data_IF_507840917617
#
_entry.id   IF_507840917617
#
_cell.length_a   1.000
_cell.length_b   1.000
_cell.length_c   1.000
_cell.angle_alpha   90.00
_cell.angle_beta   90.00
_cell.angle_gamma   90.00
#
_symmetry.space_group_name_H-M   'P 1'
#
loop_
_entity.id
_entity.type
_entity.pdbx_description
1 polymer ?
#
# COMPACT_ATOMS: atom_id res chain seq x y z
N UNK A 1 64.30 -9.56 20.39
CA UNK A 1 63.50 -9.61 19.41
C UNK A 1 62.32 -10.39 19.38
N UNK A 2 62.02 -11.23 20.19
CA UNK A 2 60.56 -11.84 20.08
C UNK A 2 59.47 -11.16 20.81
N UNK A 3 59.82 -10.22 22.21
CA UNK A 3 58.98 -9.82 22.99
C UNK A 3 58.53 -8.29 22.17
N UNK A 4 59.68 -8.00 21.59
CA UNK A 4 59.02 -6.76 20.96
C UNK A 4 58.57 -6.84 19.55
N UNK A 5 58.31 -7.90 18.88
CA UNK A 5 57.42 -8.58 17.62
C UNK A 5 56.09 -8.99 18.66
N UNK A 6 55.49 -9.20 19.40
CA UNK A 6 54.78 -10.02 19.98
C UNK A 6 53.85 -8.13 20.75
N UNK A 7 54.59 -7.05 21.47
CA UNK A 7 54.04 -5.94 21.41
C UNK A 7 53.32 -5.34 20.12
N UNK A 8 54.50 -5.23 19.02
CA UNK A 8 53.80 -4.33 18.55
C UNK A 8 52.51 -5.10 17.67
N UNK A 9 52.85 -6.56 17.72
CA UNK A 9 51.45 -7.00 16.75
C UNK A 9 50.02 -6.99 17.99
N UNK A 10 50.12 -6.84 19.22
CA UNK A 10 49.17 -6.99 19.70
C UNK A 10 48.82 -4.85 19.72
N UNK A 11 49.39 -4.03 19.57
CA UNK A 11 49.56 -2.85 19.67
C UNK A 11 48.92 -2.77 17.70
N UNK A 12 49.39 -3.21 17.30
CA UNK A 12 48.57 -3.60 15.50
C UNK A 12 46.67 -3.79 15.73
N UNK A 13 46.96 -4.98 16.45
CA UNK A 13 45.47 -5.34 16.78
C UNK A 13 44.20 -4.75 17.21
N UNK A 14 44.85 -4.23 18.33
CA UNK A 14 43.99 -2.69 18.92
C UNK A 14 43.77 -1.46 18.13
N UNK A 15 44.76 -0.97 17.23
CA UNK A 15 44.50 -0.61 16.28
C UNK A 15 43.00 -0.59 15.36
N UNK A 16 43.58 -2.06 15.12
CA UNK A 16 42.56 -2.83 13.87
C UNK A 16 41.36 -3.02 14.03
N UNK A 17 41.32 -2.91 15.56
CA UNK A 17 39.78 -3.05 16.71
C UNK A 17 39.43 -2.27 16.68
N UNK A 18 40.40 -1.11 16.97
CA UNK A 18 39.46 0.93 16.95
C UNK A 18 39.06 0.89 15.62
N UNK A 19 39.75 1.06 14.22
CA UNK A 19 39.58 0.95 13.22
C UNK A 19 38.17 1.27 12.59
N UNK A 20 37.59 0.07 13.73
CA UNK A 20 36.27 -0.40 13.03
C UNK A 20 35.18 0.16 14.44
N UNK A 21 35.64 1.02 15.09
CA UNK A 21 35.14 1.94 16.26
C UNK A 21 34.10 2.98 14.90
N UNK A 22 33.02 2.72 14.56
CA UNK A 22 32.56 4.46 13.77
C UNK A 22 33.03 5.72 14.72
N UNK A 23 33.65 6.69 14.21
CA UNK A 23 33.62 7.88 15.02
C UNK A 23 32.34 8.31 15.25
N UNK A 24 31.56 8.33 16.36
CA UNK A 24 30.22 8.69 16.61
C UNK A 24 30.93 10.08 17.54
N UNK A 25 30.20 11.20 16.89
CA UNK A 25 30.62 12.96 17.47
C UNK A 25 29.71 13.12 18.52
N UNK A 26 29.64 12.64 19.38
CA UNK A 26 28.57 12.80 20.76
C UNK A 26 28.28 14.07 20.94
N UNK A 27 28.93 15.28 20.44
CA UNK A 27 28.58 16.45 20.75
C UNK A 27 27.32 16.81 19.48
N UNK A 28 27.47 15.87 18.70
CA UNK A 28 26.45 16.00 17.78
C UNK A 28 25.24 15.52 18.46
N UNK A 29 23.93 15.72 18.69
CA UNK A 29 22.94 15.20 19.08
C UNK A 29 22.13 14.01 17.87
N UNK A 30 23.26 13.58 16.96
CA UNK A 30 22.48 12.55 15.96
C UNK A 30 22.34 10.96 17.09
N UNK A 31 21.03 11.05 17.23
CA UNK A 31 20.25 9.47 17.73
C UNK A 31 20.82 8.79 17.16
N UNK A 32 21.21 7.89 16.91
CA UNK A 32 21.50 6.67 16.48
C UNK A 32 20.23 6.27 15.83
N UNK A 33 19.64 6.38 14.26
CA UNK A 33 18.52 6.23 13.67
C UNK A 33 18.27 4.95 13.34
N UNK A 34 17.50 4.00 14.28
CA UNK A 34 17.46 2.72 13.86
C UNK A 34 16.57 2.74 12.02
N UNK A 35 16.94 1.67 11.58
CA UNK A 35 16.31 1.99 10.09
C UNK A 35 15.14 1.31 10.24
N UNK A 36 14.41 2.26 9.16
CA UNK A 36 13.06 1.42 9.46
C UNK A 36 12.82 0.31 9.13
N UNK A 37 11.82 -0.52 9.17
CA UNK A 37 11.31 -1.37 8.87
C UNK A 37 10.62 -1.72 7.34
N UNK A 38 10.75 -2.42 6.75
CA UNK A 38 10.84 -2.00 5.02
C UNK A 38 10.19 -3.78 4.58
N UNK A 39 8.90 -4.14 4.30
CA UNK A 39 8.43 -5.19 3.62
C UNK A 39 9.52 -5.65 2.54
N UNK A 40 9.77 -7.09 2.61
CA UNK A 40 10.54 -7.28 1.46
C UNK A 40 10.40 -7.90 0.42
N UNK A 41 9.95 -6.60 -0.58
CA UNK A 41 9.15 -7.00 -1.72
C UNK A 41 9.85 -7.62 -3.18
N UNK A 42 11.02 -7.90 -2.57
CA UNK A 42 12.25 -8.55 -3.89
C UNK A 42 11.83 -10.08 -3.62
N UNK A 43 11.30 -10.43 -2.52
CA UNK A 43 11.12 -12.01 -2.17
C UNK A 43 9.75 -12.74 -1.64
N UNK A 44 8.52 -11.54 -2.51
CA UNK A 44 7.41 -11.93 -2.69
C UNK A 44 7.18 -12.73 -3.80
N UNK A 45 6.19 -13.63 -3.38
CA UNK A 45 5.77 -15.03 -4.12
C UNK A 45 5.61 -14.14 -5.60
N UNK A 46 5.90 -15.50 -6.48
CA UNK A 46 5.08 -14.94 -7.98
C UNK A 46 4.24 -16.45 -8.35
N UNK A 47 3.80 -16.09 -8.99
CA UNK A 47 2.85 -17.32 -9.74
C UNK A 47 1.81 -18.18 -8.41
N UNK A 48 1.18 -17.64 -7.34
CA UNK A 48 0.68 -18.29 -6.51
C UNK A 48 -0.41 -18.95 -6.63
N UNK A 49 -0.14 -20.41 -5.94
CA UNK A 49 -1.32 -21.01 -6.04
C UNK A 49 -1.91 -21.87 -4.74
N UNK A 50 -3.26 -21.27 -4.53
CA UNK A 50 -3.63 -20.89 -3.00
C UNK A 50 -4.55 -21.79 -3.25
N UNK A 51 -4.53 -23.15 -1.94
CA UNK A 51 -5.34 -23.90 -1.62
C UNK A 51 -6.35 -23.96 -0.43
N UNK A 52 -7.66 -23.74 -0.90
CA UNK A 52 -8.96 -23.78 0.39
C UNK A 52 -9.62 -25.33 0.39
N UNK A 53 -9.96 -25.58 1.20
CA UNK A 53 -10.28 -26.50 1.58
C UNK A 53 -11.62 -26.73 2.76
N UNK A 54 -12.87 -26.35 1.88
CA UNK A 54 -14.22 -26.14 3.19
C UNK A 54 -14.74 -27.25 3.42
N UNK A 55 -15.01 -27.85 4.52
CA UNK A 55 -15.58 -28.67 4.82
C UNK A 55 -16.99 -28.09 5.59
N UNK A 56 -18.20 -29.20 4.91
CA UNK A 56 -19.42 -28.59 5.24
C UNK A 56 -20.57 -29.73 6.11
N UNK A 57 -21.97 -28.87 6.50
CA UNK A 57 -22.94 -30.10 7.18
C UNK A 57 -23.29 -31.14 6.49
N UNK A 58 -23.39 -30.41 4.93
CA UNK A 58 -24.06 -31.41 4.03
C UNK A 58 -23.02 -31.55 2.48
N UNK A 59 -23.63 -32.84 1.57
CA UNK A 59 -22.78 -33.06 0.56
C UNK A 59 -22.60 -31.99 -0.48
N UNK A 60 -21.75 -31.83 -0.93
CA UNK A 60 -21.69 -30.56 -1.93
C UNK A 60 -21.72 -30.97 -3.38
N UNK A 61 -23.15 -30.41 -3.84
CA UNK A 61 -23.24 -30.20 -5.50
C UNK A 61 -22.49 -29.14 -5.94
N UNK A 62 -21.74 -30.05 -7.17
CA UNK A 62 -20.98 -28.80 -7.55
C UNK A 62 -21.06 -28.35 -8.87
N UNK A 63 -22.56 -28.72 -9.47
CA UNK A 63 -23.31 -28.21 -10.32
C UNK A 63 -24.15 -26.95 -10.08
N UNK A 64 -24.32 -26.76 -8.65
CA UNK A 64 -25.24 -25.41 -8.18
C UNK A 64 -24.11 -24.81 -7.23
N UNK A 65 -22.69 -24.41 -7.38
CA UNK A 65 -21.59 -23.99 -6.78
C UNK A 65 -21.01 -22.86 -8.21
N UNK A 66 -21.45 -22.33 -8.19
CA UNK A 66 -20.76 -21.27 -8.89
C UNK A 66 -19.63 -20.04 -8.58
N UNK A 67 -18.25 -19.94 -8.96
CA UNK A 67 -17.23 -19.50 -8.42
C UNK A 67 -16.78 -18.99 -9.42
N UNK A 68 -16.30 -17.52 -8.25
CA UNK A 68 -15.58 -16.86 -9.73
C UNK A 68 -15.40 -15.56 -8.87
N UNK A 69 -14.11 -14.85 -9.58
CA UNK A 69 -13.18 -13.49 -8.81
C UNK A 69 -14.23 -12.69 -8.83
N UNK A 70 -14.57 -11.63 -7.80
CA UNK A 70 -15.38 -10.78 -7.85
C UNK A 70 -15.32 -9.56 -9.20
N UNK A 71 -16.00 -8.86 -9.19
CA UNK A 71 -15.90 -7.79 -10.21
C UNK A 71 -14.17 -6.27 -9.37
N UNK A 72 -14.49 -6.19 -8.18
CA UNK A 72 -13.96 -5.44 -7.40
C UNK A 72 -13.78 -6.34 -6.31
N UNK A 73 -12.53 -6.01 -5.65
CA UNK A 73 -11.87 -7.05 -3.98
C UNK A 73 -13.27 -6.16 -3.23
N UNK A 74 -13.42 -6.99 -2.33
CA UNK A 74 -14.54 -7.23 -0.93
C UNK A 74 -15.99 -6.88 -1.27
N UNK A 75 -16.28 -7.35 -3.17
CA UNK A 75 -17.81 -7.34 -3.85
C UNK A 75 -18.18 -5.46 -3.45
N UNK A 76 -17.15 -4.55 -3.81
CA UNK A 76 -17.86 -3.06 -3.48
C UNK A 76 -18.19 -2.93 -4.67
N UNK A 77 -19.01 -1.48 -4.52
CA UNK A 77 -19.91 -0.96 -5.93
C UNK A 77 -19.24 -0.04 -6.60
N UNK A 78 -18.20 0.86 -6.53
CA UNK A 78 -17.38 1.40 -6.63
C UNK A 78 -15.69 1.98 -6.76
N UNK A 79 -15.36 2.15 -7.95
CA UNK A 79 -13.99 1.88 -7.40
C UNK A 79 -13.36 3.32 -7.68
N UNK A 80 -12.59 3.69 -6.81
CA UNK A 80 -12.12 4.92 -6.55
C UNK A 80 -10.57 4.61 -6.83
N UNK A 81 -9.74 6.15 -7.04
CA UNK A 81 -8.49 5.73 -7.05
C UNK A 81 -8.29 6.58 -6.92
N UNK A 82 -7.01 7.06 -6.25
CA UNK A 82 -6.47 8.48 -5.91
C UNK A 82 -4.84 8.48 -6.22
N UNK A 83 -3.88 9.20 -7.32
CA UNK A 83 -2.86 9.77 -7.09
C UNK A 83 -2.68 10.88 -6.78
N UNK A 84 -1.42 10.62 -5.85
CA UNK A 84 -0.70 12.42 -5.34
C UNK A 84 0.57 12.61 -6.00
N UNK A 85 0.54 13.55 -6.80
CA UNK A 85 1.34 14.00 -7.53
C UNK A 85 2.78 14.89 -7.42
N UNK A 86 3.57 14.90 -7.92
CA UNK A 86 5.00 15.62 -7.92
C UNK A 86 5.55 15.35 -6.52
N UNK A 87 5.41 14.04 -5.96
CA UNK A 87 6.47 14.22 -4.34
C UNK A 87 5.87 14.92 -3.41
N UNK A 88 4.99 15.65 -3.55
CA UNK A 88 4.53 16.66 -2.78
C UNK A 88 4.96 16.37 -1.26
N UNK A 89 5.36 17.17 -0.57
CA UNK A 89 5.53 17.65 1.13
C UNK A 89 4.26 16.74 1.52
N UNK A 90 3.34 17.51 1.10
CA UNK A 90 1.78 16.90 2.01
C UNK A 90 1.71 15.16 1.87
N UNK A 91 2.08 15.03 1.07
CA UNK A 91 1.73 13.49 1.13
C UNK A 91 1.97 12.58 2.31
N UNK A 92 2.78 12.71 3.25
CA UNK A 92 3.06 12.09 4.41
C UNK A 92 2.31 12.42 5.82
N UNK A 93 2.35 13.96 5.46
CA UNK A 93 1.69 14.49 7.02
C UNK A 93 0.11 15.08 6.90
N UNK A 94 -0.91 14.66 5.65
CA UNK A 94 -1.92 15.07 5.30
C UNK A 94 -2.47 13.56 5.04
N UNK A 95 -2.23 13.10 3.62
CA UNK A 95 -3.01 12.32 2.62
C UNK A 95 -2.75 10.83 3.52
N UNK A 96 -1.47 10.31 3.71
CA UNK A 96 -1.08 9.35 4.68
C UNK A 96 -1.59 9.65 5.87
N UNK A 97 -1.30 10.30 6.71
CA UNK A 97 -1.33 10.70 7.95
C UNK A 97 -3.27 10.74 8.32
N UNK A 98 -3.87 11.26 7.45
CA UNK A 98 -5.23 11.24 7.36
C UNK A 98 -5.66 9.83 7.47
N UNK A 99 -5.72 9.19 6.53
CA UNK A 99 -5.87 8.01 6.28
C UNK A 99 -5.79 6.75 7.56
N UNK A 100 -4.24 6.97 8.07
CA UNK A 100 -3.78 6.17 8.55
C UNK A 100 -4.22 6.75 10.52
N UNK A 101 -4.79 7.33 10.44
CA UNK A 101 -5.21 7.72 11.93
C UNK A 101 -3.56 8.63 12.68
N UNK A 102 -2.79 9.24 11.66
CA UNK A 102 -1.97 10.05 12.56
C UNK A 102 -1.95 11.02 12.57
N UNK A 103 -1.45 11.92 13.51
CA UNK A 103 -0.92 13.34 13.73
C UNK A 103 -1.34 14.27 12.41
N UNK A 104 -1.99 15.31 12.17
CA UNK A 104 -2.42 16.14 11.14
C UNK A 104 -2.07 17.74 11.68
N UNK A 105 -1.35 18.64 10.61
CA UNK A 105 -1.05 19.57 10.75
C UNK A 105 -1.70 20.44 9.72
N UNK A 106 -2.37 21.63 10.15
CA UNK A 106 -3.13 22.38 9.14
C UNK A 106 -1.96 23.26 8.55
N UNK A 107 -0.71 23.54 8.94
CA UNK A 107 0.31 24.91 8.84
C UNK A 107 1.70 23.89 8.55
N UNK A 108 1.85 22.76 8.85
CA UNK A 108 3.41 22.29 9.12
C UNK A 108 3.26 20.97 8.02
N UNK A 109 4.74 20.35 7.87
CA UNK A 109 4.73 19.69 7.23
C UNK A 109 5.95 18.52 8.06
N UNK A 110 5.71 17.79 8.65
CA UNK A 110 6.32 16.65 9.67
C UNK A 110 6.90 15.29 8.48
N UNK A 111 7.85 14.74 8.83
CA UNK A 111 8.23 13.53 8.38
C UNK A 111 8.34 12.31 9.58
N UNK A 112 8.49 10.57 8.86
CA UNK A 112 8.75 9.97 9.31
C UNK A 112 9.57 9.44 10.86
N UNK A 113 11.15 10.44 10.56
CA UNK A 113 11.83 10.13 11.72
C UNK A 113 11.41 11.05 12.66
N UNK A 114 10.53 12.24 12.34
CA UNK A 114 9.58 13.16 13.44
C UNK A 114 8.76 12.65 14.01
N UNK A 115 7.92 11.77 13.31
CA UNK A 115 6.54 10.90 13.51
C UNK A 115 7.25 10.39 14.55
N UNK A 116 8.12 9.04 14.32
CA UNK A 116 8.33 8.52 15.06
C UNK A 116 8.98 8.85 16.69
N UNK A 117 9.86 9.94 16.84
CA UNK A 117 10.44 10.46 17.97
C UNK A 117 9.47 11.11 18.77
N UNK A 118 8.12 11.51 18.10
CA UNK A 118 7.55 12.59 18.50
C UNK A 118 7.84 13.65 18.90
N UNK A 119 8.51 14.23 18.13
CA UNK A 119 8.80 15.72 17.76
C UNK A 119 8.21 16.38 16.76
N UNK A 120 6.71 16.69 17.08
CA UNK A 120 5.46 17.16 16.25
C UNK A 120 5.19 18.81 16.03
N UNK A 121 4.85 19.34 15.33
CA UNK A 121 4.44 20.87 15.11
C UNK A 121 3.77 21.13 16.23
N UNK A 122 2.89 22.63 16.19
CA UNK A 122 2.53 22.63 17.67
C UNK A 122 0.78 22.75 17.25
N UNK A 123 0.81 23.00 16.12
CA UNK A 123 -0.82 22.50 15.89
C UNK A 123 -1.54 21.48 15.58
N UNK A 124 -0.90 20.41 16.46
CA UNK A 124 -1.22 18.71 16.01
C UNK A 124 -2.67 18.50 16.29
N UNK A 125 -3.61 18.31 15.78
CA UNK A 125 -4.70 17.44 15.50
C UNK A 125 -5.13 16.32 15.20
N UNK A 126 -6.01 15.28 15.62
CA UNK A 126 -6.60 13.64 15.22
C UNK A 126 -7.74 13.75 14.64
N UNK A 127 -8.24 13.05 13.51
CA UNK A 127 -9.62 12.97 13.34
C UNK A 127 -10.03 11.55 14.22
N UNK A 128 -9.21 11.14 15.13
CA UNK A 128 -9.61 10.26 16.32
C UNK A 128 -9.68 8.66 16.03
N UNK A 129 -9.94 8.86 14.10
CA UNK A 129 -9.93 7.37 13.47
C UNK A 129 -9.28 7.37 12.11
N UNK A 130 -8.73 6.15 11.89
CA UNK A 130 -8.53 5.80 10.44
C UNK A 130 -9.84 5.74 9.50
N UNK A 131 -9.41 5.91 7.75
CA UNK A 131 -10.19 6.03 7.02
C UNK A 131 -9.92 4.89 6.11
N UNK A 132 -11.27 4.31 5.80
CA UNK A 132 -11.19 3.33 4.72
C UNK A 132 -12.84 2.58 4.40
N UNK A 133 -12.80 1.34 3.93
CA UNK A 133 -13.81 0.41 3.97
C UNK A 133 -13.32 -0.73 4.92
N UNK A 134 -14.13 -1.77 4.79
CA UNK A 134 -14.33 -3.18 5.01
C UNK A 134 -13.92 -4.15 3.93
N UNK A 135 -13.68 -5.39 4.34
CA UNK A 135 -12.97 -6.46 3.32
C UNK A 135 -14.63 -6.87 3.15
N UNK A 136 -15.57 -6.88 3.57
CA UNK A 136 -17.71 -7.45 3.37
C UNK A 136 -17.28 -8.34 4.42
N UNK A 137 -16.21 -8.58 5.47
CA UNK A 137 -16.44 -10.06 6.34
C UNK A 137 -15.96 -9.36 7.59
N UNK A 138 -16.04 -8.14 8.03
CA UNK A 138 -16.11 -7.12 9.50
C UNK A 138 -14.39 -7.06 9.92
N UNK A 139 -13.62 -6.71 8.71
CA UNK A 139 -12.16 -6.61 8.96
C UNK A 139 -11.79 -5.45 8.67
N UNK A 140 -11.05 -4.56 9.16
CA UNK A 140 -10.89 -3.24 8.28
C UNK A 140 -9.82 -3.09 7.32
N UNK A 141 -10.05 -2.23 6.24
CA UNK A 141 -9.17 -2.26 5.09
C UNK A 141 -8.99 -0.55 4.80
N UNK A 142 -7.75 0.02 5.45
CA UNK A 142 -8.10 1.08 4.94
C UNK A 142 -8.32 1.65 3.49
N UNK A 143 -7.97 3.19 3.19
CA UNK A 143 -8.16 3.46 2.02
C UNK A 143 -6.44 3.72 1.59
N UNK A 144 -6.26 3.32 0.04
CA UNK A 144 -4.84 3.33 -0.26
C UNK A 144 -4.41 4.30 -1.60
N UNK A 145 -3.78 4.80 -1.75
CA UNK A 145 -3.49 6.10 -2.77
C UNK A 145 -2.20 5.43 -3.73
N UNK A 146 -1.53 6.02 -4.55
CA UNK A 146 -0.26 5.80 -5.20
C UNK A 146 0.18 7.17 -4.88
N UNK A 147 1.41 7.30 -4.62
CA UNK A 147 2.26 8.39 -4.68
C UNK A 147 3.55 8.92 -5.54
N UNK A 148 3.55 9.87 -6.43
CA UNK A 148 4.98 10.11 -7.58
C UNK A 148 5.89 10.04 -6.68
N UNK A 149 6.94 9.62 -7.37
CA UNK A 149 8.61 10.14 -6.42
C UNK A 149 9.07 10.37 -7.42
N UNK A 150 10.15 11.67 -7.32
CA UNK A 150 11.53 12.52 -7.57
C UNK A 150 12.70 11.54 -7.36
N UNK A 151 12.00 9.83 -7.88
CA UNK A 151 13.20 9.20 -7.21
C UNK A 151 14.58 9.46 -7.45
N UNK A 152 15.06 10.07 -8.94
CA UNK A 152 16.44 10.33 -9.61
C UNK A 152 16.34 12.07 -9.36
N UNK A 153 16.00 12.58 -8.08
CA UNK A 153 16.50 13.73 -7.44
C UNK A 153 17.20 13.04 -6.34
N UNK A 154 18.05 13.77 -5.68
CA UNK A 154 18.79 13.43 -4.60
C UNK A 154 18.67 14.02 -2.94
N UNK A 155 17.64 15.03 -3.21
CA UNK A 155 16.87 15.96 -1.98
C UNK A 155 15.63 14.72 -1.33
N UNK A 156 15.73 13.46 -1.81
CA UNK A 156 14.61 12.43 -1.41
C UNK A 156 15.16 11.85 -0.12
N UNK A 157 16.83 11.68 -0.32
CA UNK A 157 18.01 11.31 0.70
C UNK A 157 18.53 11.96 1.53
N UNK A 158 17.69 13.31 1.85
CA UNK A 158 17.47 13.94 3.00
C UNK A 158 17.49 13.70 4.50
N UNK A 159 17.64 14.05 5.21
CA UNK A 159 17.23 13.69 6.50
C UNK A 159 16.28 14.99 6.88
N UNK A 160 15.34 14.37 8.03
CA UNK A 160 14.82 15.24 9.04
C UNK A 160 15.07 15.90 9.65
N UNK A 161 14.97 17.19 10.07
CA UNK A 161 15.74 17.73 11.70
C UNK A 161 14.79 17.18 12.61
N UNK A 162 15.62 16.82 14.02
CA UNK A 162 14.43 16.73 15.51
C UNK A 162 14.98 17.26 15.89
N UNK A 163 14.40 17.82 16.54
CA UNK A 163 14.45 18.97 18.26
C UNK A 163 13.46 18.91 18.67
N UNK A 164 13.60 17.69 20.00
CA UNK A 164 12.70 17.38 21.09
C UNK A 164 12.46 18.85 22.21
N UNK A 165 11.70 19.17 22.27
CA UNK A 165 11.52 19.97 23.22
C UNK A 165 11.91 21.45 22.75
N UNK A 166 12.27 21.99 21.54
CA UNK A 166 12.55 23.13 20.93
C UNK A 166 11.35 24.12 20.38
N UNK A 167 11.04 25.31 21.23
CA UNK A 167 9.72 25.48 20.91
C UNK A 167 9.85 27.14 21.12
N UNK A 168 11.08 27.70 20.18
CA UNK A 168 11.70 28.81 19.72
C UNK A 168 11.06 29.37 18.22
N UNK A 169 11.54 28.09 17.15
CA UNK A 169 10.76 28.42 15.73
C UNK A 169 9.95 26.92 15.42
N UNK A 170 9.26 26.97 14.60
CA UNK A 170 8.98 25.64 13.71
C UNK A 170 9.70 25.54 12.20
N UNK A 171 10.93 25.85 12.13
CA UNK A 171 11.35 25.65 11.10
C UNK A 171 12.08 24.84 10.42
N UNK A 172 11.93 23.41 11.33
CA UNK A 172 12.04 21.83 10.94
C UNK A 172 10.77 21.48 10.36
N UNK A 173 9.76 22.16 10.43
CA UNK A 173 8.54 21.71 10.09
C UNK A 173 7.66 22.34 8.96
N UNK A 174 9.03 22.87 7.97
CA UNK A 174 8.37 24.37 6.86
C UNK A 174 8.46 23.09 6.15
N UNK A 175 7.64 23.26 4.79
CA UNK A 175 7.21 22.03 3.61
C UNK A 175 9.28 22.29 3.29
N UNK A 176 9.18 20.83 2.22
CA UNK A 176 10.43 20.82 1.47
C UNK A 176 10.09 21.02 0.19
N UNK A 177 11.09 20.37 -0.90
CA UNK A 177 11.55 20.04 -2.20
C UNK A 177 10.08 19.08 -2.62
N UNK A 178 9.75 18.15 -1.39
CA UNK A 178 9.17 16.52 -1.55
C UNK A 178 9.05 16.31 0.10
N UNK A 179 8.37 14.65 -0.27
CA UNK A 179 8.97 13.32 0.96
C UNK A 179 10.06 13.20 0.68
N UNK A 180 10.60 12.41 1.58
CA UNK A 180 11.79 11.63 1.85
C UNK A 180 11.96 10.22 1.65
N UNK A 181 12.89 9.35 1.13
CA UNK A 181 12.85 7.89 1.23
C UNK A 181 12.50 7.24 2.61
N UNK A 182 12.33 7.87 3.87
CA UNK A 182 11.84 7.30 5.02
C UNK A 182 10.72 7.96 4.98
N UNK A 183 9.91 8.77 4.67
CA UNK A 183 8.49 9.01 4.67
C UNK A 183 8.01 7.47 3.48
N UNK A 184 8.66 7.35 2.63
CA UNK A 184 8.17 6.49 1.29
C UNK A 184 7.75 5.08 2.25
N UNK A 185 9.29 4.70 2.68
CA UNK A 185 9.24 3.54 3.17
C UNK A 185 8.30 3.30 4.57
N UNK A 186 7.69 4.24 4.91
CA UNK A 186 6.74 4.19 5.84
C UNK A 186 5.27 3.89 5.00
N UNK A 187 4.96 4.93 4.13
CA UNK A 187 3.88 4.66 2.62
C UNK A 187 3.54 3.61 2.48
N UNK A 188 4.77 2.88 1.50
CA UNK A 188 4.44 1.29 1.59
C UNK A 188 4.27 0.19 2.42
N UNK A 189 4.60 0.18 3.26
CA UNK A 189 4.45 -0.57 4.95
C UNK A 189 3.05 -0.92 4.83
N UNK A 190 2.28 0.04 4.93
CA UNK A 190 0.90 0.48 4.87
C UNK A 190 -0.08 0.19 3.77
N UNK A 191 0.85 -0.88 2.53
CA UNK A 191 0.05 -0.93 1.46
C UNK A 191 -0.12 0.05 0.00
N UNK A 192 0.62 1.40 0.28
CA UNK A 192 0.23 2.37 -0.52
C UNK A 192 0.76 2.25 -1.64
N UNK A 193 0.92 2.69 -2.91
CA UNK A 193 1.93 2.45 -4.08
C UNK A 193 2.55 3.73 -4.02
N UNK A 194 3.65 3.31 -5.24
CA UNK A 194 4.62 4.26 -5.99
C UNK A 194 4.55 4.84 -7.42
N UNK A 195 4.64 5.65 -7.83
CA UNK A 195 4.65 5.84 -9.67
C UNK A 195 5.84 6.71 -10.03
N UNK A 196 6.33 6.62 -10.81
CA UNK A 196 7.04 7.66 -11.66
C UNK A 196 5.97 8.65 -12.28
N UNK A 197 6.37 10.24 -12.10
CA UNK A 197 5.92 11.16 -12.92
C UNK A 197 6.97 12.18 -13.77
N UNK A 198 7.15 13.22 -13.45
CA UNK A 198 8.48 13.98 -14.14
C UNK A 198 9.86 13.17 -13.35
N UNK A 199 10.70 13.73 -14.32
CA UNK A 199 11.74 13.01 -14.06
C UNK A 199 13.11 14.22 -13.99
N UNK A 200 14.43 13.83 -13.70
CA UNK A 200 15.06 14.77 -13.49
C UNK A 200 16.46 15.09 -14.46
N UNK A 201 15.57 15.20 -15.90
CA UNK A 201 16.01 15.49 -17.32
C UNK A 201 15.78 17.31 -17.79
N UNK A 202 16.52 17.76 -18.14
CA UNK A 202 15.71 19.04 -18.68
C UNK A 202 15.50 18.58 -20.41
N UNK A 203 15.54 17.94 -21.18
CA UNK A 203 15.51 17.30 -22.50
C UNK A 203 14.05 16.36 -22.08
N UNK A 204 13.16 17.35 -21.50
CA UNK A 204 11.56 16.48 -21.15
C UNK A 204 10.68 16.22 -22.10
N UNK A 205 11.00 16.74 -23.69
CA UNK A 205 10.76 16.03 -24.70
C UNK A 205 11.48 15.02 -25.95
N UNK A 206 12.73 14.66 -25.21
CA UNK A 206 13.58 13.69 -25.66
C UNK A 206 13.10 12.04 -25.14
N UNK A 207 12.71 11.22 -25.66
CA UNK A 207 12.28 9.61 -25.22
C UNK A 207 13.54 9.66 -24.75
N UNK A 208 14.35 9.53 -25.55
CA UNK A 208 15.76 8.39 -24.61
C UNK A 208 15.95 9.00 -23.57
N UNK A 209 16.23 10.49 -23.16
CA UNK A 209 16.52 11.08 -22.36
C UNK A 209 15.55 10.77 -21.19
N UNK A 210 14.50 11.08 -21.13
CA UNK A 210 13.03 10.58 -20.28
C UNK A 210 13.43 9.28 -19.91
N UNK A 211 13.51 8.00 -20.78
CA UNK A 211 13.72 6.53 -20.46
C UNK A 211 14.85 5.93 -19.71
N UNK A 212 16.33 7.00 -19.69
CA UNK A 212 17.17 6.53 -19.25
C UNK A 212 16.98 7.26 -17.90
N UNK A 213 16.07 8.49 -17.81
CA UNK A 213 15.97 8.70 -16.00
C UNK A 213 15.07 8.17 -15.32
N UNK A 214 14.53 7.41 -16.11
CA UNK A 214 13.42 6.31 -15.52
C UNK A 214 13.86 5.60 -14.97
N UNK A 215 15.36 5.03 -15.77
CA UNK A 215 16.24 3.85 -14.81
C UNK A 215 17.13 4.10 -14.07
N UNK A 216 17.29 5.51 -14.21
CA UNK A 216 18.16 5.98 -12.80
C UNK A 216 17.16 6.15 -11.47
N UNK A 217 15.83 5.98 -11.62
CA UNK A 217 14.73 6.14 -11.06
C UNK A 217 14.20 4.59 -10.46
N UNK A 218 14.54 4.09 -10.69
CA UNK A 218 13.97 2.82 -11.11
C UNK A 218 15.62 2.25 -9.92
N UNK A 219 16.87 2.05 -10.76
CA UNK A 219 17.92 2.21 -9.31
C UNK A 219 17.70 2.44 -8.23
N UNK A 220 17.34 3.61 -8.03
CA UNK A 220 17.39 4.58 -7.13
C UNK A 220 16.12 3.90 -5.77
N UNK A 221 14.58 3.52 -6.41
CA UNK A 221 13.51 2.71 -5.57
C UNK A 221 14.11 1.51 -5.42
N UNK A 222 14.44 0.57 -6.44
CA UNK A 222 15.21 -0.71 -6.05
C UNK A 222 16.15 -0.30 -4.28
N UNK A 223 16.81 0.51 -4.91
CA UNK A 223 18.10 0.39 -3.79
C UNK A 223 17.56 0.76 -2.01
N UNK A 224 16.57 1.39 -2.40
CA UNK A 224 15.68 2.17 -1.10
C UNK A 224 14.52 1.55 -0.43
N UNK A 225 14.01 0.53 -1.44
CA UNK A 225 12.76 -0.17 -0.91
C UNK A 225 12.77 -1.47 -1.16
N UNK A 226 13.63 -1.61 -0.46
CA UNK A 226 14.17 -3.58 -0.69
C UNK A 226 13.90 -4.19 -1.94
N UNK A 227 14.50 -3.77 -2.94
CA UNK A 227 14.57 -4.36 -3.73
C UNK A 227 13.07 -4.55 -4.92
N UNK A 228 12.44 -3.35 -4.43
CA UNK A 228 10.77 -3.09 -5.21
C UNK A 228 11.28 -2.50 -6.27
N UNK A 229 10.57 -2.83 -7.50
CA UNK A 229 10.39 -1.33 -8.36
C UNK A 229 8.99 -0.87 -8.90
N UNK A 230 9.07 0.13 -9.56
CA UNK A 230 8.11 1.25 -9.85
C UNK A 230 7.77 0.19 -11.08
N UNK A 231 6.21 0.32 -11.40
CA UNK A 231 5.63 -0.25 -12.54
C UNK A 231 4.40 0.80 -13.12
N UNK A 232 4.52 1.84 -12.55
CA UNK A 232 3.08 3.28 -12.62
C UNK A 232 3.87 4.19 -12.88
N UNK A 233 2.97 4.56 -13.80
CA UNK A 233 3.53 5.78 -14.55
C UNK A 233 2.29 6.88 -14.19
N UNK A 234 2.17 8.33 -13.62
CA UNK A 234 1.16 9.28 -13.52
C UNK A 234 1.73 10.28 -14.79
N UNK A 235 1.49 10.26 -15.76
CA UNK A 235 2.10 11.03 -16.61
C UNK A 235 1.59 12.82 -16.10
N UNK A 236 3.09 13.65 -16.40
CA UNK A 236 3.36 14.45 -15.91
C UNK A 236 3.00 15.84 -17.34
N UNK A 237 2.39 16.75 -16.65
CA UNK A 237 2.21 18.06 -17.71
C UNK A 237 1.43 17.74 -19.16
N UNK A 238 0.56 16.95 -19.08
CA UNK A 238 0.35 16.31 -20.21
C UNK A 238 0.91 16.39 -21.56
N UNK A 239 2.30 15.56 -21.04
CA UNK A 239 3.34 15.44 -21.92
C UNK A 239 3.61 13.77 -22.31
N UNK A 240 2.79 13.73 -23.58
CA UNK A 240 2.67 12.38 -24.27
C UNK A 240 3.99 11.68 -24.14
N UNK A 241 5.52 12.55 -24.76
CA UNK A 241 6.47 11.77 -24.45
C UNK A 241 7.36 10.98 -23.46
N UNK A 242 6.56 11.53 -21.96
CA UNK A 242 6.73 10.37 -20.70
C UNK A 242 5.80 9.43 -21.03
N UNK A 243 4.70 8.98 -21.43
CA UNK A 243 3.86 7.98 -21.83
C UNK A 243 4.67 7.51 -23.01
N UNK A 244 4.85 8.03 -23.88
CA UNK A 244 5.75 7.15 -25.28
C UNK A 244 7.13 6.49 -24.64
N UNK A 245 7.83 7.08 -23.47
CA UNK A 245 8.92 6.85 -22.86
C UNK A 245 8.79 5.14 -22.60
N UNK A 246 7.58 5.66 -21.67
CA UNK A 246 7.38 4.47 -20.17
C UNK A 246 6.58 3.02 -21.18
N UNK A 247 5.87 3.74 -22.81
CA UNK A 247 5.61 2.34 -22.66
C UNK A 247 6.53 1.29 -23.74
N UNK A 248 7.71 1.91 -24.25
CA UNK A 248 9.01 1.55 -24.33
C UNK A 248 9.62 0.47 -23.61
N UNK A 249 9.05 1.05 -22.15
CA UNK A 249 9.87 -0.04 -21.24
C UNK A 249 9.16 -0.93 -20.72
N UNK A 250 9.94 -2.20 -20.71
CA UNK A 250 9.11 -3.26 -20.39
C UNK A 250 9.06 -3.41 -18.64
N UNK A 251 9.54 -2.83 -17.48
CA UNK A 251 9.21 -2.87 -16.32
C UNK A 251 7.96 -1.61 -16.09
N UNK A 252 7.12 -1.14 -16.95
CA UNK A 252 6.37 0.07 -16.83
C UNK A 252 5.13 -0.53 -17.35
N UNK A 253 3.84 -1.22 -16.64
CA UNK A 253 2.66 -1.88 -16.85
C UNK A 253 1.45 -1.26 -16.83
N UNK A 254 1.63 -0.04 -15.90
CA UNK A 254 -0.05 0.62 -16.07
C UNK A 254 0.38 2.26 -15.76
N UNK A 255 -0.41 2.87 -16.91
CA UNK A 255 0.27 4.26 -17.14
C UNK A 255 -1.27 4.85 -16.73
N UNK A 256 -1.37 6.28 -16.26
CA UNK A 256 -2.89 7.07 -16.26
C UNK A 256 -2.35 8.49 -16.48
N UNK A 257 -3.25 8.89 -17.41
CA UNK A 257 -3.05 10.65 -18.04
C UNK A 257 -4.57 11.12 -18.51
N UNK A 258 -4.50 12.31 -18.02
CA UNK A 258 -6.20 12.65 -18.68
C UNK A 258 -6.78 12.41 -19.58
N UNK A 259 -6.01 12.51 -20.80
CA UNK A 259 -6.84 12.13 -21.62
C UNK A 259 -6.86 10.70 -21.89
N UNK A 260 -6.55 9.42 -21.10
CA UNK A 260 -6.88 8.02 -20.70
C UNK A 260 -7.94 7.85 -21.04
N UNK A 261 -7.79 6.25 -20.98
CA UNK A 261 -9.28 5.44 -21.05
C UNK A 261 -10.04 5.03 -19.75
N UNK A 262 -11.14 5.27 -20.48
CA UNK A 262 -12.29 4.98 -19.39
C UNK A 262 -12.43 3.91 -18.39
N UNK A 263 -12.18 3.41 -17.27
CA UNK A 263 -12.55 2.16 -16.65
C UNK A 263 -13.76 1.71 -16.36
N UNK A 264 -14.24 0.48 -16.94
CA UNK A 264 -15.92 0.12 -16.08
C UNK A 264 -15.51 -1.36 -15.59
N UNK A 265 -15.37 -1.50 -14.18
CA UNK A 265 -14.78 -2.50 -13.88
C UNK A 265 -16.10 -3.86 -13.81
N UNK A 266 -16.99 -3.51 -14.11
CA UNK A 266 -18.52 -4.46 -14.12
C UNK A 266 -19.00 -4.80 -15.22
N UNK A 267 -18.09 -4.07 -16.38
CA UNK A 267 -18.23 -4.28 -18.08
C UNK A 267 -17.64 -5.89 -18.26
N UNK A 268 -17.33 -6.21 -19.62
CA UNK A 268 -16.25 -7.04 -19.83
C UNK A 268 -15.03 -6.77 -19.73
N UNK A 269 -14.46 -7.90 -19.17
CA UNK A 269 -13.09 -7.91 -18.48
C UNK A 269 -11.75 -7.41 -19.48
N UNK A 270 -11.48 -6.34 -19.43
CA UNK A 270 -10.32 -5.79 -20.18
C UNK A 270 -8.90 -6.02 -19.94
N UNK A 271 -7.97 -6.05 -20.32
CA UNK A 271 -6.77 -6.05 -20.43
C UNK A 271 -6.41 -4.76 -20.05
N UNK A 272 -5.97 -4.31 -19.04
CA UNK A 272 -5.09 -3.02 -18.79
C UNK A 272 -4.00 -2.80 -19.01
N UNK A 273 -3.07 -3.74 -19.72
CA UNK A 273 -1.46 -3.99 -19.79
C UNK A 273 -1.90 -2.74 -21.55
N UNK A 274 -0.45 -2.45 -21.51
CA UNK A 274 -0.22 -1.07 -22.51
C UNK A 274 -1.52 -0.33 -22.49
N UNK A 275 -2.42 -0.19 -21.91
CA UNK A 275 -3.30 0.94 -21.97
C UNK A 275 -3.28 2.29 -20.96
N UNK A 276 -3.37 3.14 -21.58
CA UNK A 276 -3.46 4.75 -20.43
C UNK A 276 -4.70 4.85 -19.82
N UNK A 277 -4.99 4.94 -18.78
CA UNK A 277 -6.20 4.78 -17.77
C UNK A 277 -6.55 6.31 -17.81
N UNK A 278 -7.78 6.57 -17.82
CA UNK A 278 -8.04 7.95 -17.79
C UNK A 278 -7.85 8.08 -16.35
N UNK A 279 -7.78 9.60 -16.00
CA UNK A 279 -7.44 10.25 -14.38
C UNK A 279 -7.54 11.53 -14.68
N UNK A 280 -8.44 11.94 -13.74
CA UNK A 280 -9.26 13.36 -13.36
C UNK A 280 -8.79 14.09 -11.99
N UNK A 281 -8.50 15.47 -12.86
CA UNK A 281 -7.93 16.78 -11.79
C UNK A 281 -9.51 17.56 -11.55
N UNK A 282 -10.11 18.01 -10.85
CA UNK A 282 -10.58 19.07 -10.12
C UNK A 282 -9.76 20.11 -9.08
N UNK A 283 -10.04 21.52 -9.46
CA UNK A 283 -9.84 22.58 -8.22
C UNK A 283 -10.01 22.31 -6.71
N UNK A 284 -11.70 21.94 -6.68
CA UNK A 284 -11.38 21.35 -5.39
C UNK A 284 -12.09 19.89 -5.36
N UNK A 285 -11.60 19.43 -3.72
CA UNK A 285 -12.31 18.06 -3.39
C UNK A 285 -13.57 17.44 -3.08
N UNK A 286 -14.84 19.20 -3.18
CA UNK A 286 -16.05 19.44 -3.04
C UNK A 286 -16.64 19.03 -4.53
N UNK A 287 -15.84 18.91 -6.00
CA UNK A 287 -16.41 18.37 -7.40
C UNK A 287 -16.14 17.10 -7.11
N UNK A 288 -14.99 16.84 -6.69
CA UNK A 288 -15.15 15.04 -6.50
C UNK A 288 -16.25 14.50 -5.75
N UNK A 289 -16.67 15.26 -4.80
CA UNK A 289 -18.04 14.78 -4.25
C UNK A 289 -19.40 14.24 -4.59
N UNK A 290 -19.31 15.68 -5.81
CA UNK A 290 -20.34 15.80 -7.23
C UNK A 290 -20.59 14.78 -7.81
N UNK A 291 -19.08 14.44 -8.48
CA UNK A 291 -18.83 13.01 -8.75
C UNK A 291 -19.36 11.96 -8.46
N UNK A 292 -19.20 11.66 -7.78
CA UNK A 292 -19.04 10.57 -7.11
C UNK A 292 -20.34 10.00 -6.93
N UNK A 293 -21.08 11.16 -6.39
CA UNK A 293 -22.69 11.10 -6.34
C UNK A 293 -23.57 11.00 -7.52
N UNK A 294 -22.80 11.18 -8.95
CA UNK A 294 -23.59 11.43 -10.33
C UNK A 294 -23.17 9.78 -10.52
N UNK A 295 -22.00 9.16 -10.25
CA UNK A 295 -21.53 7.78 -10.48
C UNK A 295 -22.36 6.85 -9.72
N UNK A 296 -22.50 7.48 -8.58
CA UNK A 296 -23.24 5.74 -7.39
C UNK A 296 -24.82 6.51 -8.38
N UNK A 297 -25.63 7.19 -8.77
CA UNK A 297 -26.66 7.11 -9.15
C UNK A 297 -27.07 6.12 -10.72
N UNK A 298 -25.68 5.76 -11.25
CA UNK A 298 -25.81 5.25 -12.46
C UNK A 298 -25.67 3.61 -11.27
N UNK A 299 -26.28 2.22 -12.23
CA UNK A 299 -26.42 1.26 -12.03
C UNK A 299 -25.04 1.04 -11.77
N UNK A 300 -24.60 -0.15 -10.83
CA UNK A 300 -23.27 -0.63 -10.57
C UNK A 300 -22.82 -1.01 -11.56
N UNK A 301 -23.39 -1.74 -12.91
CA UNK A 301 -22.94 -2.31 -13.82
C UNK A 301 -22.03 -1.02 -14.86
N UNK A 302 -22.63 -0.52 -14.96
CA UNK A 302 -22.00 0.43 -15.87
C UNK A 302 -21.43 2.00 -14.92
N UNK A 303 -21.38 1.91 -13.67
CA UNK A 303 -20.36 2.66 -13.35
C UNK A 303 -18.77 2.71 -13.53
N UNK A 304 -18.54 3.85 -13.94
CA UNK A 304 -16.96 4.25 -14.28
C UNK A 304 -16.07 4.44 -13.21
N UNK A 305 -15.08 3.63 -13.02
CA UNK A 305 -13.66 3.82 -12.04
C UNK A 305 -13.72 5.19 -11.94
N UNK A 306 -13.59 6.29 -10.63
CA UNK A 306 -13.00 7.55 -10.43
C UNK A 306 -11.71 7.47 -10.40
N UNK A 307 -10.80 7.78 -11.08
CA UNK A 307 -8.97 7.88 -10.68
C UNK A 307 -8.93 9.60 -10.25
N UNK A 308 -8.69 9.94 -9.55
CA UNK A 308 -8.34 11.02 -9.08
C UNK A 308 -6.73 11.65 -9.15
N UNK A 309 -6.60 12.94 -9.47
CA UNK A 309 -5.35 13.23 -9.69
C UNK A 309 -5.48 14.28 -8.77
N UNK A 310 -4.02 14.54 -7.87
CA UNK A 310 -4.03 16.08 -6.52
C UNK A 310 -2.95 15.87 -6.45
N UNK A 311 -2.34 17.43 -6.89
CA UNK A 311 -0.70 18.16 -6.77
C UNK A 311 -0.81 17.78 -5.25
N UNK A 312 -1.38 18.67 -4.40
CA UNK A 312 -1.43 19.03 -2.96
C UNK A 312 -2.54 18.89 -2.42
N UNK A 313 -1.88 18.48 -1.23
CA UNK A 313 -2.96 18.01 0.00
C UNK A 313 -3.57 19.15 0.87
N UNK A 314 -4.79 19.35 1.68
CA UNK A 314 -4.53 20.19 2.65
C UNK A 314 -6.07 19.73 3.46
N UNK A 315 -6.10 20.55 5.02
CA UNK A 315 -7.56 20.70 5.29
C UNK A 315 -8.78 19.67 4.76
N UNK A 316 -8.99 20.57 3.65
CA UNK A 316 -10.11 19.87 2.49
C UNK A 316 -10.02 18.87 1.72
N UNK A 317 -8.97 18.15 1.57
CA UNK A 317 -8.57 16.74 1.49
C UNK A 317 -8.37 15.82 2.50
N UNK A 318 -8.54 16.62 3.67
CA UNK A 318 -8.68 15.71 4.34
C UNK A 318 -9.69 15.31 5.01
N UNK A 319 -10.86 16.16 5.16
CA UNK A 319 -12.40 16.75 5.36
C UNK A 319 -13.04 15.82 4.06
N UNK A 320 -12.52 15.93 2.75
CA UNK A 320 -12.82 14.87 1.82
C UNK A 320 -12.70 13.29 1.89
N UNK A 321 -11.58 12.87 2.51
CA UNK A 321 -11.40 11.71 2.64
C UNK A 321 -12.17 10.57 3.94
N UNK A 322 -12.19 11.92 4.89
CA UNK A 322 -13.11 12.24 5.97
C UNK A 322 -15.15 11.72 5.53
N UNK A 323 -15.10 12.44 4.46
CA UNK A 323 -16.26 12.77 3.84
C UNK A 323 -16.57 11.40 3.27
N UNK A 324 -15.99 10.77 2.72
CA UNK A 324 -15.85 9.58 2.17
C UNK A 324 -15.59 8.51 2.42
N UNK A 325 -15.03 7.83 3.66
CA UNK A 325 -15.20 7.38 4.84
C UNK A 325 -16.74 6.97 5.67
N UNK A 326 -17.11 8.40 6.29
CA UNK A 326 -18.22 8.77 6.53
C UNK A 326 -19.69 8.60 5.89
N UNK A 327 -19.45 8.66 4.70
CA UNK A 327 -20.40 8.30 3.31
C UNK A 327 -20.62 7.06 2.62
N UNK A 328 -19.56 6.68 2.11
CA UNK A 328 -19.39 5.20 1.66
C UNK A 328 -18.36 4.03 1.82
N UNK A 329 -17.37 4.66 3.25
CA UNK A 329 -16.42 3.63 3.69
C UNK A 329 -17.27 2.58 4.40
N UNK A 330 -16.11 2.28 5.55
CA UNK A 330 -15.94 1.64 6.39
C UNK A 330 -17.35 2.23 7.70
N UNK A 331 -17.64 3.36 8.22
CA UNK A 331 -18.81 4.36 8.69
C UNK A 331 -19.92 4.82 8.32
N UNK A 332 -20.27 4.57 6.49
CA UNK A 332 -21.13 4.82 5.92
C UNK A 332 -21.73 3.15 5.28
N UNK A 333 -22.13 3.36 4.05
CA UNK A 333 -22.50 1.95 3.40
C UNK A 333 -21.42 1.66 3.05
N UNK A 334 -20.27 1.69 3.38
CA UNK A 334 -19.18 0.04 3.07
C UNK A 334 -19.06 -0.32 1.65
N UNK A 335 -19.66 0.84 0.53
CA UNK A 335 -19.93 0.51 -0.95
C UNK A 335 -18.16 0.76 -1.66
N UNK A 336 -17.61 2.04 -1.48
CA UNK A 336 -15.63 2.05 -1.98
C UNK A 336 -15.16 0.81 -1.73
N UNK A 337 -14.80 0.67 -2.90
CA UNK A 337 -13.10 0.20 -2.80
C UNK A 337 -11.77 1.37 -3.53
N UNK A 338 -11.37 1.52 -2.41
CA UNK A 338 -10.55 2.80 -2.94
C UNK A 338 -8.74 2.19 -2.36
N UNK A 339 -8.33 1.72 -4.06
CA UNK A 339 -6.91 0.82 -3.79
C UNK A 339 -5.69 1.91 -4.03
N UNK A 340 -4.73 1.75 -4.59
CA UNK A 340 -4.12 2.47 -5.45
C UNK A 340 -3.83 1.66 -6.29
N UNK A 341 -3.75 2.71 -7.81
CA UNK A 341 -3.70 2.00 -9.28
C UNK A 341 -2.80 0.73 -9.32
N UNK A 342 -1.66 0.69 -8.49
CA UNK A 342 -1.01 -0.70 -9.04
C UNK A 342 -1.76 -1.52 -8.16
N UNK A 343 -2.57 -1.17 -7.26
CA UNK A 343 -3.35 -2.73 -6.49
C UNK A 343 -4.52 -3.33 -7.94
N UNK A 344 -5.13 -2.08 -7.82
CA UNK A 344 -6.28 -2.49 -8.97
C UNK A 344 -5.70 -2.98 -10.14
N UNK A 345 -4.68 -2.35 -10.51
CA UNK A 345 -3.93 -2.90 -12.05
C UNK A 345 -3.85 -4.46 -11.69
N UNK A 346 -2.92 -4.84 -10.52
CA UNK A 346 -2.87 -6.38 -10.46
C UNK A 346 -4.42 -7.27 -9.82
N UNK A 347 -4.92 -6.52 -9.77
CA UNK A 347 -6.04 -6.98 -9.20
C UNK A 347 -6.98 -7.33 -11.00
N UNK A 348 -7.18 -6.75 -11.61
CA UNK A 348 -7.40 -6.82 -12.86
C UNK A 348 -6.97 -7.89 -13.28
N UNK A 349 -5.83 -8.00 -13.37
CA UNK A 349 -5.22 -8.84 -14.13
C UNK A 349 -5.00 -10.60 -13.38
N UNK A 350 -5.42 -10.46 -12.38
CA UNK A 350 -5.51 -11.86 -11.56
C UNK A 350 -7.36 -12.15 -11.70
N UNK A 351 -8.16 -11.44 -12.17
CA UNK A 351 -9.42 -11.42 -12.77
C UNK A 351 -9.26 -12.12 -14.12
N UNK A 352 -8.24 -11.56 -14.82
CA UNK A 352 -8.57 -12.28 -15.97
C UNK A 352 -7.53 -13.36 -16.77
N UNK A 353 -6.57 -13.31 -16.07
CA UNK A 353 -5.79 -14.78 -15.75
C UNK A 353 -5.49 -16.06 -14.68
N UNK A 354 -6.01 -15.35 -14.01
CA UNK A 354 -6.17 -16.72 -12.75
C UNK A 354 -7.33 -17.65 -13.18
N UNK A 355 -7.10 -18.66 -12.44
CA UNK A 355 -7.61 -19.44 -12.43
C UNK A 355 -8.26 -20.48 -10.85
N UNK A 356 -9.82 -20.83 -10.87
CA UNK A 356 -10.54 -21.28 -10.10
C UNK A 356 -10.39 -22.45 -10.99
N UNK A 357 -10.13 -23.89 -10.01
CA UNK A 357 -10.60 -25.03 -10.23
C UNK A 357 -11.26 -25.24 -9.09
N UNK A 358 -12.41 -26.45 -8.50
CA UNK A 358 -13.49 -26.75 -7.85
C UNK A 358 -13.32 -28.28 -7.79
N UNK A 359 -13.28 -28.82 -6.84
CA UNK A 359 -13.68 -30.23 -6.76
C UNK A 359 -14.61 -30.71 -5.40
N UNK A 360 -15.40 -31.50 -5.30
CA UNK A 360 -15.79 -32.59 -4.26
C UNK A 360 -15.95 -33.82 -3.70
N UNK A 361 -15.91 -33.92 -2.82
CA UNK A 361 -15.68 -35.35 -2.22
C UNK A 361 -16.47 -35.15 -0.84
N UNK A 362 -17.93 -36.02 -0.88
CA UNK A 362 -18.84 -35.45 0.33
C UNK A 362 -19.00 -34.11 0.83
N UNK A 363 -19.15 -34.05 1.87
CA UNK A 363 -19.01 -32.74 2.40
C UNK A 363 -17.96 -32.12 1.69
N UNK A 364 -17.06 -32.51 1.35
CA UNK A 364 -15.80 -31.31 1.83
C UNK A 364 -15.48 -30.73 0.27
N UNK A 365 -15.29 -29.60 -0.28
CA UNK A 365 -15.11 -28.57 -1.37
C UNK A 365 -13.66 -28.62 -1.38
N UNK A 366 -13.04 -28.63 -1.95
CA UNK A 366 -11.47 -27.93 -2.16
C UNK A 366 -11.48 -27.12 -3.78
N UNK A 367 -10.79 -25.94 -3.48
CA UNK A 367 -10.47 -24.79 -4.21
C UNK A 367 -9.41 -24.25 -4.88
N UNK A 368 -8.92 -24.40 -5.97
CA UNK A 368 -7.26 -24.22 -5.92
C UNK A 368 -7.75 -22.68 -7.40
N UNK A 369 -6.72 -21.75 -6.33
CA UNK A 369 -7.01 -20.74 -6.98
C UNK A 369 -5.47 -20.08 -7.59
N UNK A 370 -5.34 -20.13 -8.51
CA UNK A 370 -4.33 -19.91 -9.51
C UNK A 370 -3.90 -18.37 -9.60
N UNK A 371 -3.40 -17.73 -9.74
CA UNK A 371 -2.72 -16.20 -9.29
C UNK A 371 -1.45 -15.92 -10.11
N UNK A 372 -1.49 -15.90 -11.70
CA UNK A 372 -0.32 -15.44 -12.40
C UNK A 372 -0.06 -14.26 -12.00
N UNK A 373 0.96 -14.10 -12.03
CA UNK A 373 2.07 -12.88 -12.15
C UNK A 373 3.33 -12.64 -13.05
N UNK A 374 2.89 -11.32 -13.48
CA UNK A 374 4.05 -10.34 -13.98
C UNK A 374 5.20 -10.15 -13.34
N UNK A 375 5.93 -9.89 -13.44
CA UNK A 375 7.38 -9.49 -12.54
C UNK A 375 6.76 -7.69 -11.82
N UNK A 376 7.22 -7.94 -10.43
CA UNK A 376 7.03 -6.81 -9.90
C UNK A 376 5.57 -6.54 -9.28
N UNK A 377 5.06 -7.79 -8.79
CA UNK A 377 3.76 -8.28 -8.65
C UNK A 377 3.61 -7.91 -7.00
N UNK A 378 2.55 -7.08 -6.24
CA UNK A 378 3.33 -6.88 -4.94
C UNK A 378 1.58 -6.58 -3.84
N UNK A 379 0.48 -6.51 -4.52
CA UNK A 379 -0.57 -7.71 -3.99
C UNK A 379 -1.24 -8.47 -4.58
N UNK A 380 -0.66 -9.76 -4.02
CA UNK A 380 -1.37 -10.95 -4.34
C UNK A 380 -2.61 -11.45 -3.76
N UNK A 381 -3.77 -10.68 -3.50
CA UNK A 381 -4.96 -11.01 -3.09
C UNK A 381 -6.29 -10.63 -3.66
N UNK A 382 -6.92 -11.31 -3.26
CA UNK A 382 -8.33 -11.42 -4.17
C UNK A 382 -9.56 -11.63 -3.57
N UNK A 383 -10.89 -11.71 -4.10
CA UNK A 383 -12.56 -11.13 -3.37
C UNK A 383 -12.94 -12.86 -4.89
N UNK A 384 -12.81 -14.02 -4.07
CA UNK A 384 -14.00 -14.95 -4.58
C UNK A 384 -14.90 -14.93 -4.44
N UNK A 385 -16.35 -15.04 -5.11
CA UNK A 385 -17.84 -15.88 -4.59
C UNK A 385 -18.00 -16.96 -4.72
N UNK A 386 -18.78 -17.96 -3.77
CA UNK A 386 -19.13 -19.34 -3.76
C UNK A 386 -20.42 -18.93 -3.53
N UNK A 387 -21.32 -18.73 -4.85
CA UNK A 387 -22.49 -18.75 -5.48
C UNK A 387 -23.11 -19.59 -4.73
N UNK A 388 -24.01 -20.38 -3.91
CA UNK A 388 -24.82 -21.74 -4.14
C UNK A 388 -24.52 -22.20 -2.65
N UNK A 389 -23.35 -21.68 -1.76
CA UNK A 389 -22.77 -21.88 -0.86
C UNK A 389 -23.33 -21.09 0.34
N UNK A 390 -23.72 -21.60 1.61
CA UNK A 390 -24.14 -20.42 2.43
C UNK A 390 -22.88 -20.65 3.59
N UNK A 391 -23.19 -19.37 4.41
CA UNK A 391 -22.10 -19.46 5.86
C UNK A 391 -22.27 -20.36 6.84
N UNK A 392 -23.50 -21.08 7.09
CA UNK A 392 -24.07 -21.59 7.66
C UNK A 392 -24.18 -23.19 7.41
N UNK A 393 -24.15 -23.30 6.60
CA UNK A 393 -23.51 -24.88 6.35
C UNK A 393 -21.96 -24.87 6.38
N UNK A 394 -21.31 -24.15 6.69
CA UNK A 394 -19.61 -24.09 6.73
C UNK A 394 -19.19 -24.58 8.35
N UNK A 395 -18.55 -25.90 8.26
CA UNK A 395 -17.96 -26.47 9.93
C UNK A 395 -16.71 -26.08 9.65
N UNK A 396 -15.98 -26.13 9.04
CA UNK A 396 -14.62 -25.56 9.11
C UNK A 396 -13.60 -24.68 7.59
N UNK A 397 -12.81 -24.07 7.81
CA UNK A 397 -12.28 -23.55 6.44
C UNK A 397 -10.89 -23.70 6.62
N UNK A 398 -9.97 -23.95 6.30
CA UNK A 398 -8.50 -24.47 6.05
C UNK A 398 -8.16 -24.21 4.82
N UNK A 399 -6.55 -23.71 4.42
CA UNK A 399 -5.72 -22.65 3.80
C UNK A 399 -4.38 -23.63 4.20
N UNK A 400 -3.73 -23.96 2.27
CA UNK A 400 -2.57 -24.24 1.98
C UNK A 400 -1.30 -22.99 3.00
N UNK A 401 -0.01 -23.25 2.90
CA UNK A 401 1.06 -22.16 3.29
C UNK A 401 0.81 -20.71 2.63
N UNK A 402 0.62 -20.92 1.28
CA UNK A 402 0.73 -19.85 0.31
C UNK A 402 0.12 -18.49 0.96
N UNK A 403 -1.45 -19.17 1.33
CA UNK A 403 -2.63 -18.09 2.00
C UNK A 403 -1.89 -17.67 3.29
N UNK A 404 -1.66 -16.35 3.78
CA UNK A 404 -1.10 -15.93 4.69
C UNK A 404 -2.55 -15.33 5.58
N UNK A 405 -3.26 -14.35 4.56
CA UNK A 405 -4.31 -13.51 5.03
C UNK A 405 -5.29 -14.51 4.54
N UNK A 406 -6.69 -14.89 5.63
CA UNK A 406 -8.22 -15.28 4.97
C UNK A 406 -9.16 -14.80 5.81
N UNK A 407 -10.35 -14.68 5.05
CA UNK A 407 -11.47 -13.94 5.81
C UNK A 407 -12.93 -14.51 4.69
N UNK A 408 -13.81 -14.62 5.18
CA UNK A 408 -15.27 -14.84 4.50
C UNK A 408 -15.52 -14.82 5.22
N UNK A 409 -16.89 -14.17 4.64
CA UNK A 409 -18.77 -13.75 4.66
C UNK A 409 -19.86 -14.48 3.77
N UNK A 410 -21.12 -13.89 4.55
CA UNK A 410 -22.37 -14.10 4.13
C UNK A 410 -22.35 -12.83 2.47
N UNK A 411 -22.56 -13.60 1.13
CA UNK A 411 -22.64 -12.20 0.27
C UNK A 411 -23.62 -12.88 -0.32
N UNK A 412 -24.47 -12.05 -1.19
CA UNK A 412 -25.91 -12.47 -1.76
C UNK A 412 -26.50 -13.75 -1.00
N UNK A 413 -26.20 -14.89 -2.57
CA UNK A 413 -26.61 -16.76 -1.88
C UNK A 413 -26.05 -17.10 -1.85
N UNK A 414 -24.43 -16.70 -1.68
CA UNK A 414 -23.30 -17.38 -1.31
C UNK A 414 -22.63 -17.01 0.05
N UNK A 415 -21.12 -17.22 -0.40
CA UNK A 415 -20.33 -16.87 0.94
C UNK A 415 -19.14 -16.10 -0.57
N UNK A 416 -18.74 -15.43 0.48
CA UNK A 416 -17.09 -14.71 -0.43
C UNK A 416 -15.88 -14.60 0.57
N UNK A 417 -14.94 -15.41 -0.10
CA UNK A 417 -13.60 -15.24 0.34
C UNK A 417 -12.67 -14.00 0.18
N UNK A 418 -12.11 -12.89 0.85
CA UNK A 418 -10.86 -12.67 0.99
C UNK A 418 -9.73 -13.12 1.32
N UNK A 419 -9.38 -13.75 0.08
CA UNK A 419 -7.58 -14.86 -0.16
C UNK A 419 -6.61 -13.44 -0.21
N UNK A 420 -5.39 -13.45 0.93
CA UNK A 420 -4.05 -12.69 0.76
C UNK A 420 -2.95 -14.08 0.61
N UNK A 421 -2.17 -13.85 -0.33
CA UNK A 421 -0.65 -14.60 -0.61
C UNK A 421 0.70 -14.14 -0.47
N UNK A 422 0.28 -12.72 0.23
CA UNK A 422 1.55 -11.65 0.72
C UNK A 422 2.50 -12.97 1.41
N UNK A 423 3.83 -13.34 1.09
CA UNK A 423 4.46 -14.07 2.03
C UNK A 423 4.60 -13.65 3.31
N UNK A 424 5.12 -12.65 3.49
CA UNK A 424 5.51 -11.84 4.40
C UNK A 424 4.34 -11.22 5.31
N UNK A 425 3.12 -11.56 5.40
CA UNK A 425 2.32 -10.85 5.94
C UNK A 425 2.39 -10.89 6.94
N UNK A 426 3.10 -12.02 7.69
CA UNK A 426 3.11 -12.66 9.64
C UNK A 426 3.97 -11.83 10.07
N UNK A 427 5.31 -11.71 9.38
CA UNK A 427 6.43 -10.96 9.93
C UNK A 427 5.98 -9.67 10.06
N UNK A 428 5.64 -8.68 8.75
CA UNK A 428 4.71 -7.51 8.83
C UNK A 428 4.28 -7.68 9.97
N UNK A 429 2.60 -8.33 10.55
CA UNK A 429 2.39 -7.56 11.32
C UNK A 429 3.13 -8.14 12.77
N UNK A 430 4.07 -8.83 12.74
CA UNK A 430 5.20 -9.32 14.18
C UNK A 430 5.24 -7.48 13.96
N UNK A 431 6.36 -6.85 13.22
CA UNK A 431 6.56 -5.87 12.96
C UNK A 431 6.19 -4.84 14.18
N UNK A 432 4.37 -4.49 13.54
CA UNK A 432 3.83 -3.81 13.92
C UNK A 432 4.08 -3.71 15.81
N UNK A 433 2.79 -5.49 16.01
CA UNK A 433 2.98 -5.88 17.06
C UNK A 433 4.40 -5.17 18.09
N UNK A 434 5.59 -5.30 17.44
CA UNK A 434 7.13 -4.89 18.24
C UNK A 434 7.17 -3.43 18.45
N UNK A 435 6.32 -2.71 17.49
CA UNK A 435 6.57 -1.22 17.00
C UNK A 435 5.71 -0.84 18.67
N UNK A 436 4.56 -1.23 19.01
CA UNK A 436 3.42 -1.45 19.57
C UNK A 436 4.01 -1.85 21.31
N UNK A 437 4.81 -2.71 21.28
CA UNK A 437 5.51 -3.22 22.63
C UNK A 437 6.56 -2.35 22.87
N UNK A 438 7.42 -1.19 22.13
CA UNK A 438 7.92 -0.36 22.62
C UNK A 438 7.74 0.71 23.65
N UNK A 439 6.42 1.27 23.12
CA UNK A 439 5.34 1.77 24.06
C UNK A 439 3.48 1.44 23.68
N UNK A 440 3.46 0.67 25.09
CA UNK A 440 2.21 0.02 25.35
C UNK A 440 0.88 1.30 25.24
N UNK A 441 1.43 2.73 25.77
CA UNK A 441 0.59 3.83 26.10
C UNK A 441 0.24 3.91 24.68
N UNK A 442 1.18 3.98 23.53
CA UNK A 442 1.09 4.52 21.98
C UNK A 442 -0.68 4.14 21.37
N UNK A 443 -1.38 4.45 21.63
CA UNK A 443 -3.14 3.77 21.07
C UNK A 443 -2.70 3.78 19.76
N UNK A 444 -2.21 4.87 18.71
CA UNK A 444 -2.25 4.80 17.62
C UNK A 444 -1.49 3.27 16.88
N UNK A 445 0.24 3.21 17.66
CA UNK A 445 0.69 1.57 17.37
C UNK A 445 0.40 0.37 17.39
N UNK A 446 -0.76 0.51 18.73
CA UNK A 446 -1.97 -0.28 19.28
C UNK A 446 -2.49 -0.69 18.19
N UNK A 447 -3.52 0.33 17.39
CA UNK A 447 -4.50 0.25 16.13
C UNK A 447 -3.72 -0.57 14.93
N UNK A 448 -2.90 -0.11 14.47
CA UNK A 448 -1.72 -0.45 13.55
C UNK A 448 -1.45 -1.59 13.99
N UNK A 449 -1.41 -2.21 15.06
CA UNK A 449 -0.66 -3.69 15.32
C UNK A 449 -1.73 -4.79 15.55
N UNK A 450 -3.49 -4.30 15.53
CA UNK A 450 -4.23 -5.11 15.37
C UNK A 450 -4.91 -4.85 13.84
N UNK A 451 -4.35 -3.93 13.15
CA UNK A 451 -5.04 -3.93 11.78
C UNK A 451 -4.30 -4.88 10.83
N UNK A 452 -2.90 -5.18 11.50
CA UNK A 452 -1.76 -5.66 10.19
C UNK A 452 -2.42 -7.52 10.65
N UNK A 453 -2.27 -7.77 12.34
CA UNK A 453 -2.80 -8.68 12.79
C UNK A 453 -3.94 -9.44 12.36
N UNK A 454 -4.99 -8.53 12.25
CA UNK A 454 -6.06 -9.40 11.74
C UNK A 454 -6.47 -9.14 10.44
N UNK A 455 -5.71 -8.91 9.23
CA UNK A 455 -5.43 -9.40 8.24
C UNK A 455 -5.52 -10.72 7.88
N UNK A 456 -4.44 -11.45 9.29
CA UNK A 456 -4.07 -12.78 9.16
C UNK A 456 -4.78 -14.07 9.17
N UNK A 457 -4.97 -14.84 8.58
CA UNK A 457 -5.54 -15.93 8.34
C UNK A 457 -5.87 -16.64 9.75
N UNK A 458 -6.88 -17.16 10.65
CA UNK A 458 -6.90 -17.58 11.91
C UNK A 458 -5.59 -18.76 12.18
N UNK A 459 -4.70 -18.83 12.75
CA UNK A 459 -3.82 -19.55 13.14
C UNK A 459 -3.09 -19.66 14.86
N UNK A 460 -2.34 -20.39 14.82
CA UNK A 460 -1.73 -19.94 16.67
C UNK A 460 -0.95 -19.02 16.69
N UNK A 461 -0.14 -18.64 15.36
CA UNK A 461 0.83 -17.15 15.61
C UNK A 461 0.18 -16.39 15.46
N UNK A 462 -1.24 -16.15 14.65
CA UNK A 462 -2.45 -14.98 14.82
C UNK A 462 -2.95 -14.63 16.21
N UNK A 463 -3.08 -15.93 17.03
CA UNK A 463 -3.43 -15.72 18.27
C UNK A 463 -2.72 -15.64 19.46
N UNK A 464 -1.20 -15.83 18.92
CA UNK A 464 -0.18 -15.22 20.02
C UNK A 464 0.08 -13.92 19.75
N UNK A 465 0.15 -13.19 18.26
CA UNK A 465 0.24 -11.69 17.90
C UNK A 465 -1.12 -10.89 18.88
N UNK A 466 -2.30 -11.35 18.61
CA UNK A 466 -3.39 -10.78 19.19
C UNK A 466 -2.97 -11.32 21.22
N UNK A 467 -2.28 -11.92 21.70
CA UNK A 467 -2.11 -11.94 23.10
C UNK A 467 -0.99 -10.70 23.50
N UNK A 468 0.01 -11.16 22.40
CA UNK A 468 0.99 -9.48 22.41
C UNK A 468 0.48 -7.86 23.12
N UNK A 469 -0.56 -8.01 22.07
CA UNK A 469 -1.42 -6.64 21.90
C UNK A 469 -2.37 -6.26 23.25
N UNK A 470 -2.64 -7.23 24.21
CA UNK A 470 -3.93 -7.15 25.23
C UNK A 470 -2.99 -6.40 26.34
#
# INVERSE_FOLDING_TARGET
MKLYIKTIAIFLLILLAASCIKEVDLYKGGSLREPAYLYPFDQENQNVTAEITIKTNSTINLELLDVYFAPLKYNKHLLIMLTQDDCKPSIYPRTWASINGKPLSGQYYYHYEQLKQDDLPPDIYYLGKTLGCTDGTGKEVRFSFTATLAADDNYMAEESIINLGYSKDNYRFYGRNGILWEDVIDIVNYGNSIAFHNVNTKEIHNIDSIQKHYLIGQDSIQKRLSGRKCKTLSEPDGNIDYTTAAINLDNIKTITAEGGEKVYPFHNLTNLENHTLNRVFHDSPDDFKQVIEQERSIPTVDRCAINIGVHSTDAFWTDFLLWLNDTYGKDGEDCVWMPSQEEYYEYNYYRMHGKIEKSANGSTLKLIVNLPSQEYFYYPSVTINLKGLKKEDIKSIESNSAVTGLSYGNYQDGVMLNIDCRRFLVEHATHFVEQYEKDKTNQSNKADALYFVNMLKESSKKAELLNRIK
#
